data_IF_128556494108
#
_entry.id   IF_128556494108
#
_cell.length_a   1.000
_cell.length_b   1.000
_cell.length_c   1.000
_cell.angle_alpha   90.00
_cell.angle_beta   90.00
_cell.angle_gamma   90.00
#
_symmetry.space_group_name_H-M   'P 1'
#
loop_
_entity.id
_entity.type
_entity.pdbx_description
1 polymer ?
#
# COMPACT_ATOMS: atom_id res chain seq x y z
N UNK A 1 -13.18 11.80 -29.49
CA UNK A 1 -14.20 11.81 -28.81
C UNK A 1 -15.59 11.18 -29.12
N UNK A 2 -16.46 11.79 -29.80
CA UNK A 2 -17.22 11.56 -30.35
C UNK A 2 -17.59 9.99 -30.95
N UNK A 3 -16.51 9.71 -31.74
CA UNK A 3 -16.84 8.34 -31.95
C UNK A 3 -16.24 7.16 -31.10
N UNK A 4 -15.75 7.82 -30.12
CA UNK A 4 -15.94 6.59 -28.67
C UNK A 4 -17.22 6.54 -28.07
N UNK A 5 -18.03 7.58 -28.06
CA UNK A 5 -18.95 7.84 -27.45
C UNK A 5 -20.47 6.78 -28.21
N UNK A 6 -20.05 7.03 -29.47
CA UNK A 6 -20.73 5.92 -30.52
C UNK A 6 -20.17 4.37 -30.53
N UNK A 7 -19.37 3.94 -30.06
CA UNK A 7 -19.15 3.06 -30.21
C UNK A 7 -19.04 2.32 -28.49
N UNK A 8 -19.61 3.37 -27.74
CA UNK A 8 -20.30 2.54 -26.59
C UNK A 8 -19.49 2.57 -25.34
N UNK A 9 -18.40 3.85 -25.39
CA UNK A 9 -17.51 3.78 -24.10
C UNK A 9 -17.62 3.97 -22.88
N UNK A 10 -17.71 3.71 -21.86
CA UNK A 10 -18.61 3.92 -20.39
C UNK A 10 -17.78 4.90 -19.66
N UNK A 11 -16.34 5.71 -20.31
CA UNK A 11 -15.77 7.18 -19.81
C UNK A 11 -14.94 7.58 -20.37
N UNK A 12 -14.98 8.96 -20.76
CA UNK A 12 -14.36 9.11 -20.80
C UNK A 12 -12.94 9.97 -20.49
N UNK A 13 -11.86 10.06 -21.06
CA UNK A 13 -10.83 10.74 -20.22
C UNK A 13 -10.47 12.16 -21.43
N UNK A 14 -10.76 13.83 -20.90
CA UNK A 14 -10.06 14.71 -21.26
C UNK A 14 -9.11 15.37 -21.13
N UNK A 15 -8.14 15.95 -21.95
CA UNK A 15 -7.05 16.40 -21.24
C UNK A 15 -7.18 18.03 -21.77
N UNK A 16 -7.53 19.20 -20.87
CA UNK A 16 -7.27 20.51 -20.84
C UNK A 16 -6.08 21.06 -22.00
N UNK A 17 -5.19 20.42 -22.00
CA UNK A 17 -3.83 21.25 -22.81
C UNK A 17 -4.37 20.46 -23.99
N UNK A 18 -4.59 19.98 -24.26
CA UNK A 18 -4.90 19.14 -25.83
C UNK A 18 -5.95 19.55 -26.92
N UNK A 19 -7.37 19.84 -26.05
CA UNK A 19 -8.96 20.21 -26.37
C UNK A 19 -8.73 21.61 -25.95
N UNK A 20 -8.70 23.04 -26.87
CA UNK A 20 -8.05 23.96 -26.32
C UNK A 20 -9.52 24.89 -27.23
N UNK A 21 -10.33 24.69 -27.60
CA UNK A 21 -11.35 25.27 -28.11
C UNK A 21 -12.79 25.00 -27.48
N UNK A 22 -13.58 26.15 -26.55
CA UNK A 22 -14.03 25.70 -26.00
C UNK A 22 -15.61 25.19 -26.11
N UNK A 23 -15.83 25.54 -27.45
CA UNK A 23 -16.85 24.72 -28.51
C UNK A 23 -16.86 23.56 -28.73
N UNK A 24 -15.49 22.90 -28.43
CA UNK A 24 -15.07 21.69 -28.85
C UNK A 24 -15.38 20.66 -27.56
N UNK A 25 -14.97 21.69 -27.02
CA UNK A 25 -15.31 21.16 -25.01
C UNK A 25 -16.84 20.58 -24.57
N UNK A 26 -17.29 21.92 -25.08
CA UNK A 26 -19.17 21.78 -24.99
C UNK A 26 -19.96 20.79 -25.57
N UNK A 27 -19.06 20.53 -27.05
CA UNK A 27 -19.95 19.42 -27.52
C UNK A 27 -19.69 18.60 -27.45
N UNK A 28 -18.30 18.07 -26.60
CA UNK A 28 -17.96 16.54 -26.43
C UNK A 28 -18.94 16.44 -25.29
N UNK A 29 -19.17 17.36 -24.26
CA UNK A 29 -19.65 17.21 -22.82
C UNK A 29 -21.33 16.88 -22.68
N UNK A 30 -21.73 18.08 -23.96
CA UNK A 30 -23.23 17.34 -24.61
C UNK A 30 -23.67 16.34 -24.69
N UNK A 31 -22.70 16.01 -25.65
CA UNK A 31 -23.05 14.79 -26.28
C UNK A 31 -22.64 13.43 -25.10
N UNK A 32 -22.45 13.67 -24.32
CA UNK A 32 -21.78 12.67 -23.08
C UNK A 32 -22.75 12.66 -21.94
N UNK A 33 -23.46 14.12 -21.65
CA UNK A 33 -24.37 13.84 -20.93
C UNK A 33 -25.63 13.47 -21.42
N UNK A 34 -25.99 13.44 -22.65
CA UNK A 34 -27.34 13.12 -23.53
C UNK A 34 -27.10 11.46 -23.17
N UNK A 35 -25.90 10.52 -23.19
CA UNK A 35 -26.02 9.52 -23.31
C UNK A 35 -25.84 8.98 -22.04
N UNK A 36 -25.72 9.69 -21.08
CA UNK A 36 -25.54 9.22 -19.52
C UNK A 36 -23.81 8.73 -19.54
N UNK A 37 -22.66 8.91 -20.24
CA UNK A 37 -21.07 8.93 -20.33
C UNK A 37 -20.72 9.35 -19.21
N UNK A 38 -19.91 9.34 -18.24
CA UNK A 38 -18.47 10.58 -17.12
C UNK A 38 -17.68 10.40 -18.07
N UNK A 39 -16.95 12.04 -17.90
CA UNK A 39 -15.86 12.10 -18.28
C UNK A 39 -14.86 12.78 -16.93
N UNK A 40 -13.40 12.30 -17.32
CA UNK A 40 -12.66 12.34 -16.19
C UNK A 40 -11.61 13.65 -17.12
N UNK A 41 -11.67 15.07 -16.28
CA UNK A 41 -10.78 15.88 -16.58
C UNK A 41 -9.33 15.17 -16.00
N UNK A 42 -8.40 15.19 -17.11
CA UNK A 42 -7.29 15.03 -16.51
C UNK A 42 -5.80 16.10 -16.63
N UNK A 43 -5.74 17.20 -15.93
CA UNK A 43 -4.90 17.68 -16.18
C UNK A 43 -3.10 17.45 -15.52
N UNK A 44 -2.43 17.19 -16.99
CA UNK A 44 -1.10 16.78 -16.70
C UNK A 44 -0.02 17.85 -16.53
N UNK A 45 0.79 17.92 -15.15
CA UNK A 45 1.53 19.18 -15.56
C UNK A 45 3.01 19.58 -16.85
N UNK A 46 2.91 18.09 -17.36
CA UNK A 46 3.61 18.08 -18.64
C UNK A 46 3.25 18.92 -20.15
N UNK A 47 1.74 18.85 -19.78
CA UNK A 47 0.81 19.29 -20.96
C UNK A 47 -0.44 20.86 -20.22
N UNK A 48 0.56 21.56 -19.66
CA UNK A 48 -0.07 22.68 -18.89
C UNK A 48 -0.55 23.55 -20.07
N UNK A 49 -1.43 23.93 -20.11
CA UNK A 49 -2.16 25.44 -21.11
C UNK A 49 -0.40 26.39 -21.27
N UNK A 50 -0.17 26.90 -22.67
CA UNK A 50 0.86 27.49 -22.54
C UNK A 50 0.56 29.37 -21.68
N UNK A 51 -0.79 29.39 -21.63
CA UNK A 51 -1.44 30.82 -21.32
C UNK A 51 -1.12 30.99 -20.10
N UNK A 52 -1.67 29.71 -18.98
CA UNK A 52 -1.35 29.26 -17.41
C UNK A 52 -0.08 29.28 -17.07
N UNK A 53 0.73 28.06 -18.38
CA UNK A 53 2.33 28.45 -17.75
C UNK A 53 3.20 29.45 -17.51
N UNK A 54 2.48 30.59 -18.57
CA UNK A 54 3.08 31.92 -18.63
C UNK A 54 2.52 32.77 -17.82
N UNK A 55 1.49 32.40 -17.18
CA UNK A 55 0.74 33.22 -16.12
C UNK A 55 1.25 33.01 -14.48
N UNK A 56 1.42 31.85 -14.51
CA UNK A 56 2.65 31.28 -13.22
C UNK A 56 3.79 31.49 -13.30
N UNK A 57 4.35 32.22 -14.47
CA UNK A 57 5.87 32.35 -13.95
C UNK A 57 6.88 31.70 -15.09
N UNK A 58 6.16 30.90 -15.58
CA UNK A 58 6.82 29.36 -16.76
C UNK A 58 7.28 28.60 -15.66
N UNK A 59 6.60 28.32 -15.07
CA UNK A 59 6.60 26.92 -13.79
C UNK A 59 5.70 26.36 -13.84
N UNK A 60 5.56 25.36 -13.68
CA UNK A 60 4.30 24.07 -13.49
C UNK A 60 4.24 24.74 -11.85
N UNK A 61 3.03 25.01 -11.32
CA UNK A 61 3.13 25.34 -10.02
C UNK A 61 1.15 24.48 -9.64
N UNK A 62 1.64 24.06 -8.70
CA UNK A 62 -0.51 23.59 -7.63
C UNK A 62 -1.26 24.61 -8.26
N UNK A 63 -0.91 25.83 -8.15
CA UNK A 63 -2.33 26.41 -8.28
C UNK A 63 -2.76 26.65 -9.77
N UNK A 64 -1.66 26.81 -10.99
CA UNK A 64 -1.73 26.49 -11.96
C UNK A 64 -2.70 25.04 -12.52
N UNK A 65 -2.59 23.74 -12.06
CA UNK A 65 -2.94 23.35 -12.13
C UNK A 65 -4.22 23.12 -12.16
N UNK A 66 -5.04 23.33 -10.83
CA UNK A 66 -5.98 23.48 -9.94
C UNK A 66 -6.55 24.66 -11.21
N UNK A 67 -6.43 25.72 -11.66
CA UNK A 67 -6.85 26.71 -12.22
C UNK A 67 -7.21 25.77 -13.78
N UNK A 68 -6.19 25.23 -14.12
CA UNK A 68 -6.41 24.73 -15.52
C UNK A 68 -7.50 23.37 -15.44
N UNK A 69 -7.77 22.56 -14.07
CA UNK A 69 -9.30 21.79 -13.99
C UNK A 69 -10.40 22.84 -13.72
N UNK A 70 -10.40 23.53 -13.15
CA UNK A 70 -11.52 24.76 -12.98
C UNK A 70 -12.03 24.98 -13.80
N UNK A 71 -10.81 25.70 -14.87
CA UNK A 71 -11.40 26.58 -16.02
C UNK A 71 -12.29 25.15 -16.97
N UNK A 72 -12.16 24.08 -17.20
CA UNK A 72 -11.98 23.18 -18.07
C UNK A 72 -13.36 22.69 -17.31
N UNK A 73 -13.94 22.33 -16.07
CA UNK A 73 -14.67 22.46 -15.58
C UNK A 73 -15.90 23.39 -15.99
N UNK A 74 -15.70 24.53 -15.79
CA UNK A 74 -16.57 25.62 -15.73
C UNK A 74 -17.44 25.58 -17.52
N UNK A 75 -16.57 24.85 -18.52
CA UNK A 75 -17.43 24.53 -19.59
C UNK A 75 -18.55 23.47 -19.88
N UNK A 76 -18.17 22.50 -18.40
CA UNK A 76 -19.11 21.38 -18.56
C UNK A 76 -20.35 22.22 -17.51
N UNK A 77 -19.99 22.72 -17.04
CA UNK A 77 -21.19 23.80 -16.23
C UNK A 77 -21.89 24.97 -16.73
N UNK A 78 -21.59 25.10 -18.06
CA UNK A 78 -22.25 26.02 -18.51
C UNK A 78 -23.25 25.26 -19.79
N UNK A 79 -22.80 23.93 -20.27
CA UNK A 79 -23.65 22.93 -20.60
C UNK A 79 -24.59 22.17 -19.96
N UNK A 80 -24.50 21.68 -18.68
CA UNK A 80 -25.30 21.53 -17.59
C UNK A 80 -24.76 19.95 -17.22
N UNK A 81 -23.57 19.89 -17.35
CA UNK A 81 -23.07 18.18 -17.38
C UNK A 81 -22.12 18.07 -15.91
N UNK A 82 -22.29 17.35 -15.43
CA UNK A 82 -21.96 17.36 -13.74
C UNK A 82 -21.33 15.66 -13.32
N UNK A 83 -21.54 14.70 -14.39
CA UNK A 83 -20.97 13.22 -13.82
C UNK A 83 -19.50 13.53 -14.55
N UNK A 84 -18.72 14.10 -13.60
CA UNK A 84 -17.10 14.50 -13.62
C UNK A 84 -16.65 14.12 -12.45
N UNK A 85 -15.40 13.91 -13.11
CA UNK A 85 -14.04 13.46 -12.27
C UNK A 85 -13.05 14.09 -12.68
N UNK A 86 -11.84 14.16 -11.52
CA UNK A 86 -10.99 15.36 -11.75
C UNK A 86 -9.56 14.47 -11.28
N UNK A 87 -8.65 14.72 -12.03
CA UNK A 87 -6.91 14.47 -11.85
C UNK A 87 -6.23 15.94 -12.33
N UNK A 88 -5.20 15.93 -11.25
CA UNK A 88 -4.67 16.90 -11.60
C UNK A 88 -2.76 16.06 -11.46
N UNK A 89 -2.29 15.42 -12.58
CA UNK A 89 -1.20 14.49 -12.26
C UNK A 89 0.13 15.04 -12.54
N UNK A 90 1.12 15.10 -11.78
CA UNK A 90 2.59 15.29 -12.02
C UNK A 90 3.56 14.63 -11.34
N UNK A 91 4.84 14.72 -12.05
CA UNK A 91 5.39 13.16 -11.99
C UNK A 91 6.58 13.99 -10.57
N UNK A 92 6.32 15.21 -9.96
CA UNK A 92 6.90 15.51 -8.70
C UNK A 92 6.20 15.48 -7.45
N UNK A 93 6.47 14.90 -6.92
CA UNK A 93 5.69 13.88 -5.59
C UNK A 93 5.22 15.26 -4.62
N UNK A 94 5.79 16.01 -4.23
CA UNK A 94 5.45 17.25 -3.37
C UNK A 94 4.46 18.36 -3.92
N UNK A 95 4.90 18.52 -5.68
CA UNK A 95 3.97 19.33 -6.12
C UNK A 95 2.51 18.43 -6.29
N UNK A 96 2.27 17.48 -6.96
CA UNK A 96 1.07 16.20 -7.35
C UNK A 96 0.22 16.58 -5.27
N UNK A 97 0.96 16.49 -4.65
CA UNK A 97 0.01 16.09 -3.03
C UNK A 97 -0.11 17.70 -3.08
N UNK A 98 0.36 18.86 -3.18
CA UNK A 98 -0.16 20.28 -3.01
C UNK A 98 -1.03 20.51 -3.89
N UNK A 99 -0.80 20.17 -5.21
CA UNK A 99 -2.15 20.37 -6.24
C UNK A 99 -3.52 19.52 -5.91
N UNK A 100 -3.27 18.55 -5.08
CA UNK A 100 -4.39 17.54 -5.06
C UNK A 100 -5.06 18.15 -3.34
N UNK A 101 -4.25 18.59 -2.52
CA UNK A 101 -5.03 19.59 -1.39
C UNK A 101 -5.34 20.49 -2.01
N UNK A 102 -5.20 21.41 -2.71
CA UNK A 102 -5.62 22.60 -2.95
C UNK A 102 -6.85 21.83 -3.92
N UNK A 103 -7.13 21.64 -4.85
CA UNK A 103 -7.90 20.90 -5.56
C UNK A 103 -9.14 20.49 -4.80
N UNK A 104 -8.81 19.37 -3.31
CA UNK A 104 -10.07 19.24 -2.98
C UNK A 104 -10.82 19.64 -1.76
N UNK A 105 -10.29 21.39 -1.64
CA UNK A 105 -11.15 22.64 -1.42
C UNK A 105 -11.68 23.40 -2.21
N UNK A 106 -11.57 23.21 -3.27
CA UNK A 106 -12.01 23.86 -4.34
C UNK A 106 -13.15 23.20 -5.20
N UNK A 107 -13.50 21.62 -5.29
CA UNK A 107 -14.22 20.85 -5.62
C UNK A 107 -14.66 19.60 -4.69
N UNK A 108 -15.98 19.30 -4.99
CA UNK A 108 -16.52 17.82 -4.29
C UNK A 108 -16.65 16.48 -5.48
N UNK A 109 -15.86 17.04 -6.55
CA UNK A 109 -15.95 15.99 -7.53
C UNK A 109 -15.16 14.73 -7.26
N UNK A 110 -15.24 14.04 -6.98
CA UNK A 110 -14.12 13.04 -7.19
C UNK A 110 -13.03 12.87 -7.75
N UNK A 111 -11.93 12.78 -7.04
CA UNK A 111 -10.77 12.80 -7.42
C UNK A 111 -10.03 11.48 -7.41
N UNK A 112 -9.05 11.33 -8.73
CA UNK A 112 -8.31 10.18 -9.55
C UNK A 112 -6.77 10.36 -9.17
N UNK A 113 -6.38 9.76 -8.47
CA UNK A 113 -5.37 10.11 -7.72
C UNK A 113 -3.93 9.17 -8.59
N UNK A 114 -3.00 9.86 -8.95
CA UNK A 114 -1.77 8.92 -9.30
C UNK A 114 -0.94 9.91 -9.62
N UNK A 115 0.63 9.73 -9.41
CA UNK A 115 1.95 10.07 -10.20
C UNK A 115 2.27 9.69 -11.29
N UNK A 116 1.57 10.77 -11.96
CA UNK A 116 2.67 10.32 -13.87
C UNK A 116 3.73 10.48 -13.52
N UNK A 117 4.77 9.27 -14.43
CA UNK A 117 5.72 8.76 -15.29
C UNK A 117 6.30 8.23 -13.61
N UNK A 118 6.24 7.27 -12.80
CA UNK A 118 6.66 7.35 -11.62
C UNK A 118 8.21 6.39 -11.58
N UNK A 119 8.31 5.61 -13.36
CA UNK A 119 8.76 4.97 -13.61
C UNK A 119 9.48 3.92 -13.43
N UNK A 120 10.13 2.30 -13.51
CA UNK A 120 10.22 0.94 -13.63
C UNK A 120 10.24 0.68 -12.18
N UNK A 121 9.90 -0.47 -11.24
CA UNK A 121 10.32 -0.70 -10.32
C UNK A 121 11.45 -0.71 -9.94
N UNK A 122 12.01 -1.14 -8.59
CA UNK A 122 11.54 -0.77 -7.33
C UNK A 122 11.24 0.95 -7.31
N UNK A 123 11.81 1.39 -7.82
CA UNK A 123 11.68 3.52 -7.70
C UNK A 123 10.53 4.06 -7.88
N UNK A 124 9.85 3.29 -8.80
CA UNK A 124 8.62 3.79 -8.99
C UNK A 124 7.31 3.07 -8.48
N UNK A 125 7.89 2.23 -7.49
CA UNK A 125 6.53 2.19 -6.61
C UNK A 125 7.18 2.82 -5.50
N UNK A 126 8.04 3.03 -4.75
CA UNK A 126 8.22 4.00 -3.70
C UNK A 126 7.63 5.60 -3.88
N UNK A 127 8.24 6.28 -5.37
CA UNK A 127 7.79 7.07 -5.47
C UNK A 127 6.30 7.73 -6.35
N UNK A 128 5.30 6.22 -6.80
CA UNK A 128 4.13 6.36 -6.74
C UNK A 128 3.11 6.42 -5.09
N UNK A 129 3.46 5.42 -4.04
CA UNK A 129 3.25 5.23 -2.98
C UNK A 129 3.67 6.49 -2.04
N UNK A 130 4.44 7.02 -2.35
CA UNK A 130 4.75 8.27 -1.38
C UNK A 130 3.74 9.46 -1.53
N UNK A 131 3.67 9.19 -3.20
CA UNK A 131 2.23 10.68 -3.74
C UNK A 131 0.75 10.39 -3.10
N UNK A 132 0.39 9.11 -3.39
CA UNK A 132 -0.84 8.70 -3.45
C UNK A 132 -0.96 8.40 -1.99
N UNK A 133 -0.47 7.80 -1.09
CA UNK A 133 -0.52 7.41 -0.15
C UNK A 133 -0.59 8.51 1.08
N UNK A 134 0.06 9.56 0.89
CA UNK A 134 0.00 10.65 1.44
C UNK A 134 -1.67 11.37 1.12
N UNK A 135 -1.75 11.05 0.13
CA UNK A 135 -3.23 11.87 -0.23
C UNK A 135 -4.60 11.18 0.41
N UNK A 136 -4.75 9.69 0.52
CA UNK A 136 -5.16 8.82 0.69
C UNK A 136 -5.51 8.81 2.38
N UNK A 137 -3.90 8.89 3.27
CA UNK A 137 -4.02 9.44 4.68
C UNK A 137 -4.75 10.39 5.23
N UNK A 138 -4.94 11.56 4.51
CA UNK A 138 -5.92 12.68 4.69
C UNK A 138 -7.31 12.65 4.22
N UNK A 139 -7.75 11.36 3.50
CA UNK A 139 -9.15 11.61 2.85
C UNK A 139 -9.56 11.32 1.86
N UNK A 140 -8.48 12.34 0.66
CA UNK A 140 -7.97 12.70 -0.66
C UNK A 140 -8.36 11.64 -1.67
N UNK A 141 -8.81 11.22 -2.24
CA UNK A 141 -9.36 10.08 -3.49
C UNK A 141 -9.74 9.33 -3.77
N UNK A 142 -10.67 9.27 -4.54
CA UNK A 142 -11.93 8.17 -4.95
C UNK A 142 -11.10 7.24 -5.76
N UNK A 143 -10.22 7.30 -6.55
CA UNK A 143 -9.92 6.04 -7.43
C UNK A 143 -8.13 6.23 -7.74
N UNK A 144 -7.44 5.53 -8.24
CA UNK A 144 -6.06 5.29 -7.57
C UNK A 144 -5.81 5.01 -9.40
N UNK A 145 -4.46 5.46 -9.74
CA UNK A 145 -3.59 4.88 -10.39
C UNK A 145 -1.89 4.82 -10.30
N UNK A 146 -1.71 3.71 -10.49
CA UNK A 146 -0.05 3.93 -10.99
C UNK A 146 0.68 3.59 -12.17
N UNK A 147 1.36 4.71 -12.66
CA UNK A 147 1.79 5.09 -13.66
C UNK A 147 3.36 4.30 -13.70
N UNK A 148 3.24 3.02 -13.60
CA UNK A 148 5.00 2.08 -13.47
C UNK A 148 5.40 2.02 -15.12
N UNK A 149 6.58 2.21 -15.41
CA UNK A 149 7.45 1.50 -16.56
C UNK A 149 7.52 0.23 -16.21
N UNK A 150 6.25 -0.59 -16.48
CA UNK A 150 6.35 -2.03 -15.93
C UNK A 150 4.75 -2.98 -16.78
N UNK A 151 4.62 -4.25 -16.41
CA UNK A 151 3.33 -4.82 -16.92
C UNK A 151 2.30 -4.05 -16.52
N UNK A 152 0.95 -3.46 -17.04
CA UNK A 152 -0.35 -3.03 -16.27
C UNK A 152 -0.99 -4.18 -15.36
N UNK A 153 -0.72 -5.11 -14.93
CA UNK A 153 -0.57 -6.08 -13.73
C UNK A 153 0.18 -6.23 -12.66
N UNK A 154 0.98 -5.72 -13.11
CA UNK A 154 1.80 -4.55 -11.89
C UNK A 154 1.21 -3.62 -11.36
N UNK A 155 0.87 -2.98 -11.90
CA UNK A 155 0.65 -1.17 -11.58
C UNK A 155 -0.97 -1.89 -11.11
N UNK A 156 -1.99 -2.79 -10.93
CA UNK A 156 -2.76 -3.59 -10.81
C UNK A 156 -3.19 -3.65 -9.28
N UNK A 157 -1.92 -4.38 -9.14
CA UNK A 157 -1.24 -5.65 -8.41
C UNK A 157 -0.53 -4.39 -7.13
N UNK A 158 0.06 -3.16 -7.87
CA UNK A 158 0.60 -1.98 -6.38
C UNK A 158 -0.43 -1.39 -5.88
N UNK A 159 -1.66 -1.23 -6.82
CA UNK A 159 -2.66 -0.15 -6.54
C UNK A 159 -3.42 -0.72 -5.17
N UNK A 160 -3.73 -2.31 -5.39
CA UNK A 160 -4.79 -2.95 -4.43
C UNK A 160 -3.72 -3.47 -3.37
N UNK A 161 -2.74 -3.47 -3.36
CA UNK A 161 -1.45 -3.62 -2.14
C UNK A 161 -1.47 -2.72 -0.97
N UNK A 162 -1.64 -1.61 -2.18
CA UNK A 162 -1.50 0.12 -1.83
C UNK A 162 -3.22 -0.07 -0.16
N UNK A 163 -4.57 -0.07 -1.18
CA UNK A 163 -5.79 0.14 -0.62
C UNK A 163 -5.71 -1.04 0.62
N UNK A 164 -5.22 -2.29 0.52
CA UNK A 164 -5.23 -3.39 1.81
C UNK A 164 -4.17 -2.79 2.91
N UNK A 165 -3.25 -2.67 2.47
CA UNK A 165 -2.03 -2.07 3.45
C UNK A 165 -3.06 -0.62 4.28
N UNK A 166 -3.60 0.45 4.00
CA UNK A 166 -3.87 1.57 4.21
C UNK A 166 -5.30 1.10 4.96
N UNK A 167 -6.50 -0.06 4.55
CA UNK A 167 -7.54 -0.42 5.37
C UNK A 167 -8.38 0.11 4.72
N UNK A 168 -8.11 0.77 3.57
CA UNK A 168 -9.29 1.19 2.69
C UNK A 168 -9.91 0.18 1.57
N UNK A 169 -9.36 -0.74 1.70
CA UNK A 169 -9.92 -1.77 1.11
C UNK A 169 -9.66 -3.63 1.72
N UNK A 170 -10.87 -4.31 1.44
CA UNK A 170 -10.45 -5.79 2.28
C UNK A 170 -9.85 -6.29 1.55
N UNK A 171 -8.85 -6.86 2.54
CA UNK A 171 -8.07 -7.79 2.15
C UNK A 171 -8.39 -9.32 1.42
N UNK A 172 -8.04 -9.47 0.25
CA UNK A 172 -8.16 -10.94 -0.58
C UNK A 172 -6.92 -12.02 -0.20
N UNK A 173 -5.50 -11.73 0.02
CA UNK A 173 -4.62 -12.26 -0.21
C UNK A 173 -3.94 -12.22 1.00
N UNK A 174 -2.73 -13.23 0.81
CA UNK A 174 -1.56 -12.82 2.19
C UNK A 174 -1.02 -11.05 2.21
N UNK A 175 -1.12 -11.06 3.88
CA UNK A 175 -0.01 -10.28 4.47
C UNK A 175 0.63 -10.39 5.27
N UNK A 176 1.85 -10.73 4.86
CA UNK A 176 3.10 -11.05 5.78
C UNK A 176 3.66 -10.25 5.99
N UNK A 177 4.02 -10.66 7.63
CA UNK A 177 4.69 -9.63 8.35
C UNK A 177 5.76 -10.42 8.68
N UNK A 178 6.93 -9.97 8.61
CA UNK A 178 8.54 -10.32 9.38
C UNK A 178 8.82 -9.55 10.32
N UNK A 179 9.47 -9.80 11.05
CA UNK A 179 10.73 -8.61 11.94
C UNK A 179 11.84 -8.57 11.06
N UNK A 180 12.52 -7.37 11.19
CA UNK A 180 13.07 -7.08 10.38
C UNK A 180 14.75 -7.74 10.81
N UNK A 181 14.22 -9.11 11.68
CA UNK A 181 15.54 -9.46 12.50
C UNK A 181 16.05 -8.42 13.53
N UNK A 182 16.77 -8.80 14.51
CA UNK A 182 17.96 -7.92 15.48
C UNK A 182 19.11 -9.18 16.61
N UNK A 183 19.66 -9.02 17.17
CA UNK A 183 20.67 -9.88 18.00
C UNK A 183 20.19 -10.95 18.40
N UNK A 184 18.57 -10.57 18.56
CA UNK A 184 17.72 -12.09 19.29
C UNK A 184 17.47 -12.77 18.79
N UNK A 185 17.22 -12.92 16.68
CA UNK A 185 17.11 -13.70 16.35
C UNK A 185 18.19 -15.08 16.33
N UNK A 186 16.88 -16.30 16.64
CA UNK A 186 17.00 -17.55 16.70
C UNK A 186 17.74 -18.51 15.20
N UNK A 187 17.14 -17.85 14.13
CA UNK A 187 17.26 -18.27 12.55
C UNK A 187 16.95 -17.10 11.87
N UNK A 188 17.05 -17.44 10.66
CA UNK A 188 17.49 -16.61 9.26
C UNK A 188 15.92 -16.57 9.26
N UNK A 189 15.49 -15.51 9.71
CA UNK A 189 14.46 -15.09 9.65
C UNK A 189 14.18 -14.70 8.19
N UNK A 190 15.14 -13.77 7.37
CA UNK A 190 14.53 -13.33 6.08
C UNK A 190 14.55 -14.72 5.23
N UNK A 191 15.04 -16.05 5.79
CA UNK A 191 15.17 -17.14 5.17
C UNK A 191 13.23 -17.58 4.98
N UNK A 192 13.22 -18.04 6.40
CA UNK A 192 11.39 -18.04 6.20
C UNK A 192 10.87 -17.27 6.37
N UNK A 193 10.59 -16.08 6.07
CA UNK A 193 9.83 -15.59 5.85
C UNK A 193 9.68 -15.48 4.07
N UNK A 194 10.88 -15.53 3.34
CA UNK A 194 10.68 -16.07 2.08
C UNK A 194 10.36 -17.14 1.59
N UNK A 195 10.52 -18.33 2.25
CA UNK A 195 9.87 -19.57 2.11
C UNK A 195 7.95 -19.45 2.47
N UNK A 196 8.07 -18.68 3.35
CA UNK A 196 6.67 -18.54 3.83
C UNK A 196 5.99 -17.69 3.27
N UNK A 197 6.16 -16.74 2.48
CA UNK A 197 5.40 -16.20 1.54
C UNK A 197 5.18 -16.90 0.29
N UNK A 198 6.61 -17.61 0.06
CA UNK A 198 6.24 -18.24 -1.66
C UNK A 198 5.07 -19.69 -1.04
N UNK A 199 5.11 -20.15 0.03
CA UNK A 199 4.31 -21.02 0.62
C UNK A 199 2.86 -20.50 0.23
N UNK A 200 2.16 -19.25 0.95
CA UNK A 200 0.74 -18.99 1.42
C UNK A 200 0.62 -17.86 0.72
N UNK A 201 1.30 -17.26 -0.38
CA UNK A 201 0.56 -16.70 -1.34
C UNK A 201 0.14 -17.43 -2.11
N UNK A 202 0.57 -18.57 -2.47
CA UNK A 202 -0.08 -19.65 -3.70
C UNK A 202 -1.42 -19.98 -3.30
N UNK A 203 -1.74 -19.96 -1.78
CA UNK A 203 -3.27 -20.41 -1.02
C UNK A 203 -4.50 -19.10 -1.36
N UNK A 204 -3.72 -18.47 -1.97
CA UNK A 204 -4.87 -16.92 -1.84
C UNK A 204 -6.23 -16.75 -0.98
N UNK A 205 -5.12 -17.12 0.40
CA UNK A 205 -6.42 -16.81 1.46
C UNK A 205 -5.80 -15.57 2.28
N UNK A 206 -7.50 -14.57 2.23
CA UNK A 206 -7.18 -13.30 2.90
C UNK A 206 -7.06 -13.51 4.51
N UNK A 207 -5.79 -13.96 5.07
CA UNK A 207 -4.96 -14.20 6.23
C UNK A 207 -3.82 -13.29 6.63
N UNK A 208 -3.61 -12.64 7.54
CA UNK A 208 -2.24 -11.65 8.35
C UNK A 208 -1.62 -12.96 8.81
N UNK A 209 -0.10 -12.99 8.04
CA UNK A 209 0.76 -14.28 8.46
C UNK A 209 1.65 -13.08 9.37
N UNK A 210 2.25 -13.70 10.93
CA UNK A 210 3.45 -12.90 10.97
C UNK A 210 4.70 -14.19 10.96
N UNK A 211 6.00 -13.61 10.88
CA UNK A 211 7.31 -14.51 11.16
C UNK A 211 8.46 -13.60 11.71
N UNK A 212 8.30 -14.29 13.17
CA UNK A 212 9.48 -13.61 13.77
C UNK A 212 10.31 -14.19 14.26
N UNK A 213 11.73 -13.96 14.50
CA UNK A 213 12.70 -14.44 14.58
C UNK A 213 13.47 -14.36 15.95
N UNK A 214 12.68 -14.24 17.16
CA UNK A 214 12.35 -15.04 18.55
C UNK A 214 11.06 -14.99 19.05
N UNK A 215 11.06 -15.44 20.52
CA UNK A 215 10.19 -15.97 21.25
C UNK A 215 9.90 -14.80 21.80
N UNK A 216 10.83 -14.59 22.33
CA UNK A 216 10.78 -13.29 23.40
C UNK A 216 10.18 -11.90 23.32
N UNK A 217 10.20 -11.55 22.01
CA UNK A 217 9.07 -10.14 21.75
C UNK A 217 8.07 -10.48 20.45
N UNK A 218 8.62 -11.34 19.90
CA UNK A 218 7.99 -12.10 18.50
C UNK A 218 6.54 -12.05 18.86
N UNK A 219 5.61 -13.03 19.75
CA UNK A 219 4.38 -12.99 20.08
C UNK A 219 3.86 -12.10 20.08
N UNK A 220 4.67 -11.18 21.27
CA UNK A 220 4.17 -9.94 21.68
C UNK A 220 3.83 -8.66 19.97
N UNK A 221 4.92 -8.81 20.03
CA UNK A 221 4.88 -7.67 18.61
C UNK A 221 3.96 -8.31 17.37
N UNK A 222 2.97 -9.54 17.24
CA UNK A 222 2.34 -10.10 16.24
C UNK A 222 0.81 -10.31 16.60
N UNK A 223 0.86 -10.14 17.76
CA UNK A 223 -0.50 -10.53 18.43
C UNK A 223 -1.79 -10.18 17.97
N UNK A 224 -2.04 -9.64 16.94
CA UNK A 224 -3.26 -8.82 16.32
C UNK A 224 -2.87 -9.65 14.75
N UNK A 225 -1.99 -10.27 14.79
CA UNK A 225 -2.10 -10.64 13.29
C UNK A 225 -2.78 -12.61 13.73
N UNK A 226 -3.52 -12.88 12.36
CA UNK A 226 -4.39 -14.23 12.53
C UNK A 226 -3.51 -15.33 12.87
N UNK A 227 -2.35 -15.58 12.18
CA UNK A 227 -1.54 -17.07 12.37
C UNK A 227 0.10 -15.99 12.38
N UNK A 228 0.73 -16.68 13.32
CA UNK A 228 2.26 -16.88 13.39
C UNK A 228 3.14 -17.29 13.42
N UNK A 229 4.23 -17.56 13.61
CA UNK A 229 5.00 -18.33 14.63
C UNK A 229 6.50 -17.80 14.97
N UNK A 230 7.08 -17.89 16.16
CA UNK A 230 8.07 -17.17 16.87
C UNK A 230 9.33 -18.50 16.77
N UNK A 231 10.41 -17.84 16.54
CA UNK A 231 11.59 -18.62 16.50
C UNK A 231 12.50 -18.77 17.81
N UNK A 232 13.08 -19.92 18.45
CA UNK A 232 13.59 -20.25 19.79
C UNK A 232 14.11 -21.55 19.83
N UNK A 233 15.19 -21.85 20.00
CA UNK A 233 15.93 -22.70 20.98
C UNK A 233 15.72 -24.12 19.95
N UNK A 234 15.93 -23.45 18.41
CA UNK A 234 15.52 -24.52 17.51
C UNK A 234 14.41 -25.14 17.19
N UNK A 235 13.32 -24.33 17.76
CA UNK A 235 11.90 -24.37 17.34
C UNK A 235 11.08 -23.27 16.90
N UNK A 236 10.37 -23.49 16.08
CA UNK A 236 8.61 -22.61 15.77
C UNK A 236 7.89 -22.81 17.38
N UNK A 237 7.52 -21.49 17.73
CA UNK A 237 6.23 -21.59 18.67
C UNK A 237 4.96 -20.90 17.63
N UNK A 238 4.23 -21.55 17.06
CA UNK A 238 3.22 -21.25 15.91
C UNK A 238 2.22 -21.14 16.83
N UNK A 239 1.48 -19.43 16.73
CA UNK A 239 0.38 -19.12 17.20
C UNK A 239 -0.88 -18.40 16.92
N UNK A 240 -2.25 -18.14 17.33
CA UNK A 240 -3.21 -18.11 16.26
C UNK A 240 -4.02 -17.11 17.49
N UNK A 241 -4.15 -15.49 17.00
CA UNK A 241 -4.13 -14.35 17.84
C UNK A 241 -3.69 -14.38 19.11
N UNK A 242 -2.53 -14.16 18.90
CA UNK A 242 -1.28 -14.34 20.22
C UNK A 242 -1.39 -15.73 21.17
N UNK A 243 -2.25 -16.74 21.04
CA UNK A 243 -2.09 -17.54 21.70
C UNK A 243 -1.11 -18.73 21.04
N UNK A 244 -0.07 -19.50 21.51
CA UNK A 244 0.38 -20.68 21.12
C UNK A 244 -0.38 -21.80 21.45
N UNK A 245 -0.03 -22.10 19.72
CA UNK A 245 -1.17 -23.67 19.86
C UNK A 245 -0.37 -24.78 19.23
N UNK A 246 0.77 -24.52 18.87
CA UNK A 246 1.59 -25.58 18.59
C UNK A 246 2.88 -25.53 18.43
N UNK A 247 3.64 -26.36 19.07
CA UNK A 247 5.68 -26.00 18.89
C UNK A 247 6.12 -27.15 17.70
N UNK A 248 6.73 -25.92 16.88
CA UNK A 248 7.51 -27.97 16.21
C UNK A 248 8.91 -27.09 15.95
N UNK A 249 10.13 -28.26 15.48
CA UNK A 249 11.40 -28.05 15.00
C UNK A 249 10.81 -27.07 13.92
N UNK A 250 12.60 -26.26 13.65
CA UNK A 250 12.65 -24.97 12.98
C UNK A 250 12.39 -25.88 11.72
N UNK A 251 12.22 -26.60 11.16
CA UNK A 251 12.69 -27.17 9.57
C UNK A 251 11.07 -27.75 9.00
N UNK A 252 10.24 -27.77 9.82
CA UNK A 252 8.81 -27.76 9.69
C UNK A 252 7.71 -26.41 9.79
N UNK A 253 8.75 -25.49 10.36
CA UNK A 253 7.94 -24.04 10.60
C UNK A 253 6.99 -24.00 9.41
N UNK A 254 7.40 -23.54 8.05
CA UNK A 254 6.64 -23.21 6.77
C UNK A 254 5.66 -23.94 6.85
N UNK A 255 5.73 -25.86 6.65
CA UNK A 255 4.53 -26.36 6.48
C UNK A 255 3.69 -26.56 7.68
N UNK A 256 3.84 -25.76 9.01
CA UNK A 256 2.94 -25.94 10.16
C UNK A 256 1.97 -24.58 10.04
N UNK A 257 2.63 -23.17 9.00
CA UNK A 257 2.43 -21.97 9.07
C UNK A 257 0.67 -22.45 7.81
N UNK A 258 1.47 -23.37 7.11
CA UNK A 258 0.27 -23.71 5.50
C UNK A 258 -0.56 -24.27 6.10
N UNK A 259 -0.04 -25.78 7.03
CA UNK A 259 -1.54 -26.30 7.39
C UNK A 259 -2.10 -25.30 8.50
N UNK A 260 -2.14 -24.55 9.46
CA UNK A 260 -3.10 -23.73 10.02
C UNK A 260 -3.01 -22.77 9.31
N UNK A 261 -2.95 -21.90 7.95
CA UNK A 261 -3.71 -21.42 7.43
C UNK A 261 -4.98 -22.11 6.98
N UNK A 262 -4.66 -23.13 6.30
CA UNK A 262 -5.95 -23.99 5.57
C UNK A 262 -7.08 -24.12 7.15
N UNK A 263 -6.50 -24.17 8.36
CA UNK A 263 -7.58 -25.13 9.82
C UNK A 263 -8.47 -23.35 9.60
N UNK A 264 -7.76 -22.40 9.66
CA UNK A 264 -8.36 -20.98 9.79
C UNK A 264 -9.35 -20.66 8.91
N UNK A 265 -9.03 -20.65 7.64
CA UNK A 265 -9.63 -21.01 6.39
C UNK A 265 -10.88 -21.60 6.36
N UNK A 266 -10.89 -23.33 6.75
CA UNK A 266 -11.75 -24.07 7.21
C UNK A 266 -13.14 -23.47 8.14
N UNK A 267 -12.35 -23.48 9.24
CA UNK A 267 -13.14 -23.75 10.87
C UNK A 267 -12.85 -22.24 11.51
N UNK A 268 -12.37 -21.27 10.97
CA UNK A 268 -12.42 -20.19 11.32
C UNK A 268 -11.18 -20.13 12.95
N UNK A 269 -10.99 -18.44 13.27
CA UNK A 269 -10.30 -18.44 14.70
C UNK A 269 -10.04 -19.68 15.51
N UNK A 270 -11.38 -19.21 15.61
CA UNK A 270 -12.09 -20.17 17.00
C UNK A 270 -11.79 -21.83 16.91
N UNK A 271 -12.19 -22.14 15.98
CA UNK A 271 -11.99 -23.50 15.24
C UNK A 271 -10.55 -24.04 15.33
N UNK A 272 -9.61 -23.23 14.58
CA UNK A 272 -8.28 -23.77 14.43
C UNK A 272 -7.91 -23.52 16.34
N UNK A 273 -7.97 -22.33 16.84
CA UNK A 273 -7.92 -22.62 18.42
C UNK A 273 -7.69 -23.43 19.20
N UNK A 274 -8.98 -24.31 19.27
CA UNK A 274 -9.73 -25.13 20.03
C UNK A 274 -9.03 -27.11 19.60
N UNK A 275 -7.69 -26.94 18.37
CA UNK A 275 -7.58 -27.79 17.90
C UNK A 275 -5.66 -27.78 18.61
N UNK A 276 -5.81 -26.85 19.81
CA UNK A 276 -4.21 -26.46 20.00
C UNK A 276 -3.83 -27.55 20.81
N UNK A 277 -2.39 -27.97 20.28
CA UNK A 277 -1.52 -29.01 21.45
C UNK A 277 -1.11 -28.89 22.70
N UNK A 278 -1.79 -29.78 23.46
CA UNK A 278 -1.58 -29.74 24.88
C UNK A 278 -0.39 -29.32 26.12
N UNK A 279 0.13 -28.20 26.28
CA UNK A 279 1.05 -27.76 26.40
C UNK A 279 1.95 -26.97 25.76
N UNK A 280 1.52 -26.52 24.59
CA UNK A 280 2.56 -25.66 23.83
C UNK A 280 2.81 -24.32 24.29
N UNK A 281 1.46 -23.47 24.57
CA UNK A 281 1.89 -22.67 25.67
C UNK A 281 2.86 -22.63 27.10
N UNK A 282 2.95 -23.27 27.66
CA UNK A 282 4.17 -23.38 28.84
C UNK A 282 5.46 -24.37 27.96
N UNK A 283 6.07 -24.63 27.32
CA UNK A 283 7.00 -25.14 26.48
C UNK A 283 7.43 -23.98 25.67
N UNK A 284 6.72 -22.87 25.03
CA UNK A 284 6.61 -21.50 24.64
C UNK A 284 7.06 -20.84 25.63
N UNK A 285 6.52 -20.44 26.97
CA UNK A 285 6.55 -19.63 27.93
C UNK A 285 8.28 -20.37 28.67
N UNK A 286 8.69 -21.52 28.53
CA UNK A 286 9.28 -22.23 29.27
C UNK A 286 11.08 -21.72 28.28
N UNK A 287 10.98 -21.96 26.94
CA UNK A 287 12.06 -21.38 25.71
C UNK A 287 11.81 -20.30 25.89
N UNK A 288 11.08 -19.46 25.72
CA UNK A 288 10.88 -17.59 26.26
C UNK A 288 11.90 -16.70 27.73
N UNK A 289 11.61 -18.08 28.62
CA UNK A 289 12.33 -18.07 29.66
C UNK A 289 14.26 -18.15 29.55
N UNK A 290 14.36 -19.64 29.23
CA UNK A 290 15.72 -19.71 29.05
C UNK A 290 16.33 -18.78 27.91
N UNK A 291 15.85 -18.35 27.00
CA UNK A 291 16.43 -17.34 25.90
C UNK A 291 16.47 -16.31 26.62
N UNK A 292 15.65 -15.41 27.67
CA UNK A 292 15.98 -14.19 28.64
C UNK A 292 17.26 -14.10 29.03
N UNK A 293 17.19 -15.54 30.09
CA UNK A 293 18.54 -15.96 30.49
C UNK A 293 19.83 -15.98 30.24
N UNK A 294 19.80 -16.36 28.84
CA UNK A 294 20.94 -16.53 28.31
C UNK A 294 21.39 -15.74 26.98
N UNK A 295 20.46 -14.96 26.99
CA UNK A 295 20.59 -13.35 26.18
C UNK A 295 20.77 -12.24 27.35
N UNK A 296 20.33 -12.36 27.92
CA UNK A 296 20.02 -11.13 29.02
C UNK A 296 19.13 -10.14 28.45
N UNK A 297 18.79 -8.81 29.15
CA UNK A 297 17.96 -7.95 29.15
C UNK A 297 18.67 -7.04 27.91
N UNK A 298 19.90 -7.35 27.40
CA UNK A 298 20.49 -6.28 26.44
C UNK A 298 21.32 -7.64 25.47
N UNK A 299 20.56 -7.81 24.40
CA UNK A 299 20.93 -9.01 23.76
C UNK A 299 22.06 -8.51 22.31
N UNK A 300 22.30 -7.14 22.55
CA UNK A 300 23.25 -6.59 21.75
C UNK A 300 24.45 -5.85 22.24
N UNK A 301 24.40 -5.91 23.95
CA UNK A 301 25.74 -5.16 24.30
C UNK A 301 25.80 -3.64 23.69
N UNK A 302 24.58 -3.23 23.58
CA UNK A 302 24.42 -1.87 23.23
C UNK A 302 25.32 -0.99 23.99
N UNK A 303 25.36 -1.12 25.36
CA UNK A 303 26.40 0.04 26.64
C UNK A 303 27.50 -0.17 26.06
N UNK A 304 28.05 -1.39 26.10
CA UNK A 304 29.64 -1.41 25.44
C UNK A 304 29.80 -0.99 24.24
N UNK A 305 28.48 -1.16 23.28
CA UNK A 305 29.13 -0.86 22.24
C UNK A 305 29.59 0.96 21.99
N UNK A 306 28.50 1.34 22.80
CA UNK A 306 28.54 3.03 22.82
C UNK A 306 29.38 3.27 23.51
N UNK A 307 30.30 2.58 24.39
CA UNK A 307 31.16 3.20 25.11
C UNK A 307 32.72 2.95 24.26
N UNK A 308 32.60 1.72 23.05
CA UNK A 308 33.74 1.66 21.89
C UNK A 308 33.77 3.16 21.05
N UNK A 309 32.18 3.33 20.95
CA UNK A 309 32.20 4.46 19.73
C UNK A 309 32.75 5.61 20.44
N UNK A 310 32.26 5.85 21.75
CA UNK A 310 32.82 6.75 22.41
C UNK A 310 34.42 7.10 22.57
N UNK A 311 34.63 5.79 22.65
CA UNK A 311 36.44 5.70 23.13
C UNK A 311 36.92 6.21 21.70
N UNK A 312 36.93 5.46 20.37
CA UNK A 312 37.09 5.53 19.30
C UNK A 312 36.71 7.29 18.78
N UNK A 313 36.05 7.90 19.40
CA UNK A 313 35.84 9.50 19.19
C UNK A 313 36.18 10.64 19.32
N UNK A 314 36.99 10.09 21.14
CA UNK A 314 37.62 11.02 21.86
C UNK A 314 38.80 10.73 21.94
N UNK A 315 39.57 9.60 20.82
CA UNK A 315 40.95 9.72 20.44
C UNK A 315 41.59 10.22 19.14
#
# INVERSE_FOLDING_TARGET
ALAALEAGVHCLRLNPGNIRRPEHIKLIASEARDRGVPIRIGVNGGSLDEKLYQKYGGKVTPEAMVESAQMELAYFEEVGFNQVKISVKASNVPLMIEAYRQLSEATDHPLHLGVTEAGPPPAGLVKATAGIAALLAEGIGDTIRYSLTADPVEEAKAGRQLLEAMGLRERKGLDLIACPSCGRAEVDVIKVAGDAQDALEKLNLPIQVAVMGCVVNGPGEARDADLGIAAGRQKGHLFVKGQVVRVVPEPEMVDALVEWAHKIADEGIEGALAQADAGAAAEADADRAALLDEQGADANASEQRVDLIRKNLLG
#
